data_IF_468997480069
#
_entry.id   IF_468997480069
#
_cell.length_a   1.000
_cell.length_b   1.000
_cell.length_c   1.000
_cell.angle_alpha   90.00
_cell.angle_beta   90.00
_cell.angle_gamma   90.00
#
_symmetry.space_group_name_H-M   'P 1'
#
loop_
_entity.id
_entity.type
_entity.pdbx_description
1 polymer ?
#
# COMPACT_ATOMS: atom_id res chain seq x y z
N UNK A 1 -29.66 -2.46 50.62
CA UNK A 1 -29.40 -3.81 51.01
C UNK A 1 -30.84 -4.49 49.94
N UNK A 2 -30.16 -4.58 48.88
CA UNK A 2 -31.26 -5.08 48.25
C UNK A 2 -30.12 -6.13 46.94
N UNK A 3 -29.96 -7.37 47.23
CA UNK A 3 -29.45 -8.49 46.04
C UNK A 3 -30.50 -8.74 45.22
N UNK A 4 -29.65 -8.28 43.39
CA UNK A 4 -30.18 -9.18 42.85
C UNK A 4 -28.87 -9.69 41.62
N UNK A 5 -28.79 -10.96 41.73
CA UNK A 5 -28.05 -12.07 40.98
C UNK A 5 -28.84 -11.86 39.89
N UNK A 6 -28.42 -11.86 38.83
CA UNK A 6 -28.54 -12.60 37.41
C UNK A 6 -27.36 -13.52 36.73
N UNK A 7 -27.44 -14.61 37.12
CA UNK A 7 -27.00 -15.85 36.66
C UNK A 7 -27.36 -16.27 35.22
N UNK A 8 -25.96 -17.20 34.62
CA UNK A 8 -26.71 -17.73 33.61
C UNK A 8 -26.01 -16.85 31.75
N UNK A 9 -25.51 -17.99 30.60
CA UNK A 9 -24.97 -19.16 30.94
C UNK A 9 -23.90 -18.98 29.77
N UNK A 10 -22.72 -20.09 30.11
CA UNK A 10 -21.92 -20.35 29.44
C UNK A 10 -22.75 -21.16 28.05
N UNK A 11 -21.87 -21.63 27.09
CA UNK A 11 -22.17 -22.17 25.62
C UNK A 11 -21.19 -22.30 24.91
N UNK A 12 -20.28 -23.26 25.32
CA UNK A 12 -18.46 -23.82 25.02
C UNK A 12 -19.53 -24.75 23.98
N UNK A 13 -19.08 -24.34 22.03
CA UNK A 13 -18.95 -25.03 21.28
C UNK A 13 -17.92 -25.85 21.01
N UNK A 14 -17.47 -27.17 21.54
CA UNK A 14 -15.79 -27.48 21.05
C UNK A 14 -16.25 -28.65 19.44
N UNK A 15 -15.80 -27.12 18.42
CA UNK A 15 -15.97 -28.28 17.21
C UNK A 15 -14.38 -28.99 16.36
N UNK A 16 -14.38 -30.46 17.12
CA UNK A 16 -13.25 -30.97 16.54
C UNK A 16 -13.25 -31.33 14.82
N UNK A 17 -12.89 -30.80 14.35
CA UNK A 17 -12.50 -30.68 13.06
C UNK A 17 -11.42 -31.92 12.78
N UNK A 18 -11.82 -33.20 12.32
CA UNK A 18 -11.11 -34.25 11.75
C UNK A 18 -9.87 -33.80 10.98
N UNK A 19 -8.58 -34.27 11.02
CA UNK A 19 -7.57 -34.05 9.90
C UNK A 19 -8.31 -35.04 8.88
N UNK A 20 -7.64 -34.81 7.47
CA UNK A 20 -7.66 -35.64 6.46
C UNK A 20 -6.21 -35.07 5.66
N UNK A 21 -5.46 -35.75 5.90
CA UNK A 21 -3.84 -35.69 4.90
C UNK A 21 -4.06 -36.08 3.65
N UNK A 22 -3.59 -35.04 2.41
CA UNK A 22 -3.63 -35.59 1.15
C UNK A 22 -2.62 -36.82 0.65
N UNK A 23 -3.09 -38.08 0.49
CA UNK A 23 -2.10 -38.92 -0.29
C UNK A 23 -1.17 -38.26 -1.06
N UNK A 24 0.33 -38.13 -1.04
CA UNK A 24 1.03 -38.00 -1.77
C UNK A 24 1.09 -39.11 -2.91
N UNK A 25 0.64 -38.87 -4.20
CA UNK A 25 0.92 -39.78 -5.29
C UNK A 25 2.41 -39.18 -5.62
N UNK A 26 3.11 -40.43 -5.65
CA UNK A 26 4.89 -40.02 -6.03
C UNK A 26 4.80 -40.81 -7.73
N UNK A 27 4.30 -40.25 -8.46
CA UNK A 27 4.73 -40.52 -9.87
C UNK A 27 6.51 -40.27 -10.03
N UNK A 28 7.04 -41.18 -10.22
CA UNK A 28 8.32 -42.10 -11.22
C UNK A 28 7.97 -41.71 -12.26
N UNK A 29 8.59 -40.16 -12.62
CA UNK A 29 9.10 -39.51 -13.91
C UNK A 29 10.59 -40.76 -14.62
N UNK A 30 9.88 -41.10 -15.72
CA UNK A 30 11.05 -41.74 -16.41
C UNK A 30 12.35 -40.50 -16.83
N UNK A 31 13.05 -40.92 -16.15
CA UNK A 31 14.91 -40.59 -17.16
C UNK A 31 14.62 -40.48 -18.48
N UNK A 32 14.37 -39.19 -19.49
CA UNK A 32 15.15 -39.66 -20.22
C UNK A 32 16.35 -38.88 -20.43
N UNK A 33 17.38 -39.99 -21.59
CA UNK A 33 18.69 -39.22 -21.75
C UNK A 33 18.40 -37.75 -22.72
N UNK A 34 19.67 -37.54 -21.39
CA UNK A 34 20.05 -35.67 -21.87
C UNK A 34 20.15 -36.00 -23.41
N UNK A 35 19.97 -34.99 -24.39
CA UNK A 35 19.98 -35.09 -25.72
C UNK A 35 21.19 -33.74 -25.38
N UNK A 36 22.10 -34.28 -25.58
CA UNK A 36 23.67 -32.97 -25.72
C UNK A 36 23.42 -31.66 -26.41
N UNK A 37 22.92 -30.76 -25.91
CA UNK A 37 22.42 -29.39 -26.36
C UNK A 37 24.11 -28.82 -26.41
N UNK A 38 23.75 -28.24 -27.41
CA UNK A 38 24.66 -27.32 -27.90
C UNK A 38 25.60 -26.22 -26.75
N UNK A 39 26.61 -26.52 -26.28
CA UNK A 39 27.19 -25.67 -25.19
C UNK A 39 27.60 -24.12 -25.71
N UNK A 40 26.16 -22.96 -25.67
CA UNK A 40 26.56 -21.63 -25.64
C UNK A 40 26.50 -21.28 -24.25
N UNK A 41 27.98 -20.82 -23.60
CA UNK A 41 27.92 -20.00 -22.85
C UNK A 41 27.04 -19.30 -22.97
N UNK A 42 25.92 -18.91 -22.27
CA UNK A 42 24.98 -17.82 -21.87
C UNK A 42 24.68 -18.34 -20.29
N UNK A 43 25.14 -17.19 -19.79
CA UNK A 43 25.21 -16.72 -18.18
C UNK A 43 23.57 -17.28 -17.92
N UNK A 44 24.19 -18.15 -16.84
CA UNK A 44 23.01 -18.63 -15.90
C UNK A 44 22.67 -17.49 -14.77
N UNK A 45 22.27 -16.45 -15.01
CA UNK A 45 21.08 -15.40 -14.37
C UNK A 45 20.30 -16.16 -13.94
N UNK A 46 20.39 -16.15 -12.31
CA UNK A 46 19.00 -16.55 -11.66
C UNK A 46 17.93 -15.80 -12.14
N UNK A 47 17.03 -16.31 -12.57
CA UNK A 47 15.65 -15.60 -13.23
C UNK A 47 15.17 -14.83 -11.22
N UNK A 48 15.89 -13.99 -11.03
CA UNK A 48 15.29 -12.60 -10.46
C UNK A 48 14.14 -12.33 -11.19
N UNK A 49 12.63 -12.76 -10.80
CA UNK A 49 11.21 -12.07 -11.26
C UNK A 49 12.10 -10.54 -11.04
N UNK A 50 12.15 -9.68 -12.54
CA UNK A 50 12.31 -8.75 -12.15
C UNK A 50 11.03 -8.08 -12.16
N UNK A 51 10.94 -7.48 -10.54
CA UNK A 51 9.92 -6.77 -9.80
C UNK A 51 9.86 -5.46 -11.11
N UNK A 52 8.72 -5.65 -11.77
CA UNK A 52 8.68 -4.58 -12.98
C UNK A 52 8.36 -3.37 -12.25
N UNK A 53 9.20 -3.09 -13.06
CA UNK A 53 9.80 -1.39 -12.87
C UNK A 53 8.39 -0.69 -13.12
N UNK A 54 7.97 0.06 -11.60
CA UNK A 54 8.75 0.33 -10.40
C UNK A 54 7.15 0.68 -9.41
N UNK A 55 6.58 0.26 -8.66
CA UNK A 55 5.27 0.69 -8.11
C UNK A 55 5.89 2.31 -7.38
N UNK A 56 6.83 2.78 -7.71
CA UNK A 56 7.88 4.11 -6.65
C UNK A 56 7.68 4.76 -7.98
N UNK A 57 7.80 6.43 -7.63
CA UNK A 57 8.26 7.25 -8.38
C UNK A 57 9.17 7.79 -7.48
N UNK A 58 10.13 8.38 -8.77
CA UNK A 58 11.07 9.15 -7.85
C UNK A 58 11.15 10.68 -8.31
N UNK A 59 11.39 11.58 -7.30
CA UNK A 59 11.70 13.13 -7.35
C UNK A 59 12.75 13.51 -6.70
N UNK A 60 12.93 14.84 -7.04
CA UNK A 60 14.00 15.84 -6.14
C UNK A 60 13.61 17.05 -5.42
N UNK A 61 13.76 17.20 -4.63
CA UNK A 61 13.41 18.37 -3.51
C UNK A 61 14.67 19.07 -3.12
N UNK A 62 14.87 20.44 -3.31
CA UNK A 62 15.97 20.74 -2.49
C UNK A 62 17.20 19.79 -2.71
N UNK A 63 17.25 19.84 -4.34
CA UNK A 63 18.73 18.65 -4.31
C UNK A 63 18.53 17.31 -3.73
N UNK A 64 17.41 17.27 -3.10
CA UNK A 64 17.79 15.56 -2.29
C UNK A 64 16.41 14.46 -3.45
N UNK A 65 16.98 13.46 -3.48
CA UNK A 65 16.30 12.69 -3.94
C UNK A 65 15.00 11.83 -2.94
N UNK A 66 14.12 11.58 -3.76
CA UNK A 66 13.30 10.67 -2.38
C UNK A 66 11.97 9.90 -3.61
N UNK A 67 12.10 8.52 -3.37
CA UNK A 67 10.79 7.42 -3.65
C UNK A 67 9.65 7.65 -3.03
N UNK A 68 8.09 7.90 -4.19
CA UNK A 68 7.15 7.55 -3.22
C UNK A 68 6.57 6.53 -4.12
N UNK A 69 5.29 5.80 -3.25
CA UNK A 69 4.97 4.54 -3.71
C UNK A 69 3.76 5.81 -4.63
N UNK A 70 3.78 4.93 -5.89
CA UNK A 70 2.77 5.60 -7.13
C UNK A 70 1.54 5.27 -6.54
N UNK A 71 1.26 4.59 -6.07
CA UNK A 71 -0.68 4.34 -5.52
C UNK A 71 -0.44 3.69 -3.88
N UNK A 72 -1.78 4.26 -3.70
CA UNK A 72 -1.95 4.05 -2.02
C UNK A 72 -1.94 2.95 -1.35
N UNK A 73 -1.23 2.84 -0.76
CA UNK A 73 -0.88 1.01 -0.03
C UNK A 73 -2.16 0.47 0.13
N UNK A 74 -2.56 -1.09 -0.60
CA UNK A 74 -3.44 -1.91 -0.30
C UNK A 74 -2.64 -3.11 0.84
N UNK A 75 -3.72 -3.95 1.06
CA UNK A 75 -3.51 -5.43 1.83
C UNK A 75 -3.77 -6.51 0.92
N UNK A 76 -2.58 -7.23 0.98
CA UNK A 76 -2.75 -8.85 0.61
C UNK A 76 -2.50 -9.76 1.27
N UNK A 77 -2.27 -11.01 0.57
CA UNK A 77 -1.57 -11.85 1.55
C UNK A 77 -0.37 -12.14 2.66
N UNK A 78 0.50 -11.25 1.92
CA UNK A 78 1.72 -10.76 2.21
C UNK A 78 2.26 -9.72 2.76
N UNK A 79 1.04 -8.92 3.00
CA UNK A 79 1.30 -7.70 4.24
C UNK A 79 0.63 -6.32 3.05
N UNK A 80 1.16 -5.27 3.69
CA UNK A 80 0.69 -4.19 2.68
C UNK A 80 1.58 -3.86 1.32
N UNK A 81 1.34 -3.36 0.59
CA UNK A 81 1.99 -2.90 -1.02
C UNK A 81 1.55 -2.19 -1.25
N UNK A 82 2.30 -1.50 -2.14
CA UNK A 82 1.94 -0.22 -3.02
C UNK A 82 1.45 -1.20 -4.48
N UNK A 83 0.19 -1.38 -5.35
CA UNK A 83 -0.51 -1.96 -6.22
C UNK A 83 -1.34 -1.41 -6.69
N UNK A 84 -1.68 -1.22 -8.03
CA UNK A 84 -2.50 -0.69 -8.71
C UNK A 84 -3.61 -1.40 -8.89
N UNK A 85 -4.60 -1.47 -9.09
CA UNK A 85 -6.20 -2.06 -9.29
C UNK A 85 -6.59 -2.48 -7.50
N UNK A 86 -5.84 -2.29 -6.87
CA UNK A 86 -6.46 -2.48 -5.58
C UNK A 86 -7.15 -1.81 -4.58
N UNK A 87 -8.08 -2.46 -3.45
CA UNK A 87 -8.36 -1.23 -2.74
C UNK A 87 -7.62 -0.33 -1.77
N UNK A 88 -7.37 0.57 -1.69
CA UNK A 88 -6.88 1.22 -0.49
C UNK A 88 -6.62 0.83 0.79
N UNK A 89 -5.64 0.67 1.48
CA UNK A 89 -5.62 0.57 2.88
C UNK A 89 -6.28 1.57 3.52
N UNK A 90 -7.66 1.68 4.41
CA UNK A 90 -7.83 2.84 5.25
C UNK A 90 -8.20 2.58 6.85
N UNK A 91 -9.30 3.67 7.26
CA UNK A 91 -9.04 3.27 8.35
C UNK A 91 -7.65 3.48 10.04
N UNK A 92 -7.13 4.10 9.52
CA UNK A 92 -5.60 3.79 9.85
C UNK A 92 -5.24 5.52 10.71
N UNK A 93 -5.15 5.20 11.77
CA UNK A 93 -4.34 6.16 12.85
C UNK A 93 -3.06 6.57 12.18
N UNK A 94 -2.69 7.80 12.37
CA UNK A 94 -1.14 8.11 12.05
C UNK A 94 0.30 7.12 12.28
N UNK A 95 -0.31 6.53 13.71
CA UNK A 95 0.57 5.91 14.16
C UNK A 95 0.60 4.23 13.39
N UNK A 96 -0.37 4.18 13.41
CA UNK A 96 -0.72 2.74 11.97
C UNK A 96 -0.14 2.62 10.69
N UNK A 97 -0.75 3.84 10.41
CA UNK A 97 0.30 4.60 8.85
C UNK A 97 1.69 4.75 8.94
N UNK A 98 2.31 4.79 10.25
CA UNK A 98 3.72 5.47 10.21
C UNK A 98 4.62 3.65 10.26
N UNK A 99 3.35 2.93 11.10
CA UNK A 99 4.18 1.72 11.32
C UNK A 99 4.09 0.46 9.76
N UNK A 100 3.28 0.75 9.21
CA UNK A 100 2.77 0.37 8.16
C UNK A 100 4.08 0.51 7.07
N UNK A 101 4.42 2.32 6.26
CA UNK A 101 5.41 2.05 6.28
C UNK A 101 6.79 1.39 6.44
N UNK A 102 6.93 2.00 7.84
CA UNK A 102 7.96 1.34 8.46
C UNK A 102 8.29 -0.32 8.36
N UNK A 103 7.28 -1.11 7.63
CA UNK A 103 7.66 -2.58 7.41
C UNK A 103 7.75 -2.83 5.94
N UNK A 104 7.63 -2.10 5.72
CA UNK A 104 8.16 -1.79 3.90
C UNK A 104 9.53 -1.04 3.32
N UNK A 105 10.68 -1.20 4.52
CA UNK A 105 11.49 -0.19 4.75
C UNK A 105 11.41 1.45 4.11
N UNK A 106 9.89 1.74 4.27
CA UNK A 106 9.89 3.16 4.02
C UNK A 106 9.18 4.16 5.04
N UNK A 107 8.91 5.16 4.50
CA UNK A 107 8.23 6.27 6.21
C UNK A 107 7.26 6.72 5.47
N UNK A 108 6.21 7.25 6.35
CA UNK A 108 5.23 8.86 5.94
C UNK A 108 6.20 9.48 5.46
N UNK A 109 5.55 9.75 4.10
CA UNK A 109 5.97 11.36 3.44
C UNK A 109 5.84 12.53 4.50
N UNK A 110 6.98 13.31 3.98
CA UNK A 110 6.47 14.41 4.75
C UNK A 110 5.63 15.33 3.83
N UNK A 111 4.90 16.70 4.08
CA UNK A 111 3.96 17.48 3.41
C UNK A 111 4.70 17.68 2.42
N UNK A 112 5.93 18.15 2.50
CA UNK A 112 6.37 19.01 1.32
C UNK A 112 7.06 17.95 0.30
N UNK A 113 7.44 16.90 0.22
CA UNK A 113 7.39 15.84 -0.54
C UNK A 113 6.22 15.54 -1.14
N UNK A 114 5.07 14.98 0.05
CA UNK A 114 3.77 14.33 -0.64
C UNK A 114 3.09 15.65 -1.72
N UNK A 115 3.09 17.36 -1.12
CA UNK A 115 2.68 18.50 -2.02
C UNK A 115 3.57 18.50 -3.88
N UNK A 116 4.50 17.99 -3.33
CA UNK A 116 5.68 18.58 -4.23
C UNK A 116 5.01 17.35 -5.48
N UNK A 117 5.05 15.79 -4.85
CA UNK A 117 4.84 14.94 -5.46
C UNK A 117 3.64 14.93 -6.76
N UNK A 118 2.29 15.63 -5.96
CA UNK A 118 0.84 15.79 -6.60
C UNK A 118 0.83 16.84 -7.45
N UNK A 119 1.74 17.99 -6.97
CA UNK A 119 1.63 18.81 -8.01
C UNK A 119 2.53 18.92 -9.31
N UNK A 120 3.40 17.72 -9.59
CA UNK A 120 3.75 16.84 -10.36
C UNK A 120 2.95 16.29 -11.20
N UNK A 121 1.83 15.27 -10.31
CA UNK A 121 1.10 14.22 -10.98
C UNK A 121 -0.16 15.10 -11.54
N UNK A 122 -0.70 16.10 -10.91
CA UNK A 122 -1.70 16.77 -11.38
C UNK A 122 -1.78 17.90 -12.52
N UNK A 123 -0.29 18.53 -12.88
CA UNK A 123 -0.07 19.24 -14.13
C UNK A 123 0.25 18.85 -15.23
N UNK A 124 -0.28 17.39 -15.08
CA UNK A 124 -0.30 16.50 -16.42
C UNK A 124 -1.50 16.46 -16.62
N UNK A 125 -2.77 16.59 -15.95
CA UNK A 125 -4.05 16.31 -16.22
C UNK A 125 -4.79 16.99 -16.60
N UNK A 126 -5.57 17.16 -17.67
CA UNK A 126 -6.95 18.35 -17.95
C UNK A 126 -8.35 17.56 -17.59
N UNK A 127 -8.91 17.72 -16.12
CA UNK A 127 -10.59 17.56 -15.82
C UNK A 127 -10.94 17.10 -14.97
N UNK A 128 -11.20 16.99 -13.66
CA UNK A 128 -12.43 16.06 -13.10
C UNK A 128 -11.75 14.34 -12.76
N UNK A 129 -11.18 15.18 -11.55
CA UNK A 129 -10.62 13.94 -10.20
C UNK A 129 -11.45 14.29 -9.21
N UNK A 130 -12.80 14.11 -9.75
CA UNK A 130 -13.59 14.65 -8.58
C UNK A 130 -14.12 13.88 -7.41
N UNK A 131 -13.23 13.79 -6.54
CA UNK A 131 -13.75 12.81 -5.46
C UNK A 131 -15.09 12.40 -5.41
N UNK A 132 -15.71 11.25 -5.66
CA UNK A 132 -17.23 10.78 -5.06
C UNK A 132 -16.87 9.85 -3.34
N UNK A 133 -17.92 9.97 -2.94
CA UNK A 133 -17.34 9.81 -1.17
C UNK A 133 -17.51 8.40 -1.39
N UNK A 134 -17.25 7.53 -2.15
CA UNK A 134 -16.31 6.26 -2.52
C UNK A 134 -15.36 5.91 -2.83
N UNK A 135 -14.34 5.16 -2.02
CA UNK A 135 -13.54 4.33 -2.50
C UNK A 135 -13.42 3.34 -3.74
N UNK A 136 -12.39 3.46 -4.66
CA UNK A 136 -11.95 3.12 -5.43
C UNK A 136 -10.69 2.42 -5.59
N UNK A 137 -10.40 1.19 -6.63
CA UNK A 137 -9.19 0.75 -6.76
C UNK A 137 -8.17 1.87 -6.89
N UNK A 138 -6.73 1.65 -6.68
CA UNK A 138 -5.77 2.58 -6.67
C UNK A 138 -5.37 2.44 -7.79
N UNK A 139 -4.76 3.75 -8.33
CA UNK A 139 -4.11 3.89 -9.75
C UNK A 139 -5.52 3.65 -10.94
N UNK A 140 -6.96 3.54 -10.90
CA UNK A 140 -7.82 3.55 -11.93
C UNK A 140 -8.61 4.75 -11.63
N UNK A 141 -9.06 5.46 -10.54
CA UNK A 141 -9.71 6.32 -10.38
C UNK A 141 -8.73 8.00 -11.30
N UNK A 142 -7.54 8.51 -10.60
CA UNK A 142 -7.02 9.00 -11.64
C UNK A 142 -5.44 8.68 -11.98
N UNK A 143 -5.68 7.89 -12.72
CA UNK A 143 -4.44 7.53 -13.38
C UNK A 143 -3.85 9.04 -13.74
N UNK A 144 -2.41 9.11 -13.62
CA UNK A 144 -1.30 9.80 -14.20
C UNK A 144 -0.67 9.41 -15.48
N UNK A 145 -0.51 10.44 -15.92
CA UNK A 145 0.45 10.36 -17.65
C UNK A 145 2.17 10.05 -16.72
N UNK A 146 2.78 9.37 -17.62
CA UNK A 146 3.99 9.44 -17.51
C UNK A 146 4.92 8.89 -15.89
N UNK A 147 4.00 8.09 -15.26
CA UNK A 147 4.95 7.32 -14.64
C UNK A 147 4.58 7.54 -13.06
N UNK A 148 3.92 9.33 -13.09
CA UNK A 148 3.73 9.73 -11.41
C UNK A 148 2.99 9.18 -10.43
N UNK A 149 2.70 9.27 -9.42
CA UNK A 149 1.34 8.62 -8.32
C UNK A 149 0.10 9.13 -9.07
N UNK A 150 -0.49 8.00 -9.06
CA UNK A 150 -1.82 8.17 -8.75
C UNK A 150 -2.49 8.71 -7.89
N UNK A 151 -4.00 9.04 -7.79
CA UNK A 151 -4.69 9.14 -7.28
C UNK A 151 -4.44 10.39 -6.07
N UNK A 152 -3.33 11.14 -6.21
CA UNK A 152 -3.06 12.27 -5.59
C UNK A 152 -4.38 12.99 -5.11
N UNK A 153 -5.28 13.70 -5.58
CA UNK A 153 -6.44 14.36 -5.08
C UNK A 153 -7.42 13.08 -5.30
N UNK A 154 -8.60 13.33 -4.10
CA UNK A 154 -9.38 12.09 -3.90
C UNK A 154 -8.53 10.70 -3.39
N UNK A 155 -10.03 9.73 -4.06
CA UNK A 155 -9.94 8.54 -3.36
C UNK A 155 -9.92 8.25 -1.87
N UNK A 156 -8.59 8.02 -1.37
CA UNK A 156 -7.97 8.33 0.02
C UNK A 156 -7.42 9.46 0.45
N UNK A 157 -7.80 10.35 1.19
CA UNK A 157 -7.26 10.82 2.10
C UNK A 157 -5.69 10.22 2.64
N UNK A 158 -5.05 10.56 2.73
CA UNK A 158 -3.36 10.37 3.35
C UNK A 158 -2.72 10.83 4.23
N UNK A 159 -2.26 10.15 5.03
CA UNK A 159 -1.38 10.16 6.68
C UNK A 159 0.26 11.09 5.97
N UNK A 160 0.54 12.16 6.35
CA UNK A 160 1.65 12.89 5.99
C UNK A 160 2.41 13.39 7.30
N UNK A 161 3.75 13.78 7.47
CA UNK A 161 4.73 14.38 8.26
C UNK A 161 4.36 15.54 7.95
N UNK A 162 3.98 16.30 9.09
CA UNK A 162 4.00 18.14 8.74
C UNK A 162 5.10 18.59 9.64
N UNK A 163 5.26 19.51 9.13
CA UNK A 163 6.75 20.47 10.22
C UNK A 163 6.65 20.06 11.96
N UNK A 164 8.08 20.21 12.33
CA UNK A 164 8.09 19.33 13.59
C UNK A 164 7.52 17.91 14.11
N UNK A 165 7.23 17.20 13.04
CA UNK A 165 6.40 16.00 13.41
C UNK A 165 5.18 15.56 13.45
N UNK A 166 4.67 16.69 13.12
CA UNK A 166 3.03 16.83 13.52
C UNK A 166 2.33 15.97 12.22
N UNK A 167 0.71 15.51 12.83
CA UNK A 167 0.37 14.23 11.89
C UNK A 167 -0.73 15.28 10.90
N UNK A 168 -0.32 14.96 9.79
CA UNK A 168 -1.39 16.20 8.97
C UNK A 168 -1.65 14.95 7.83
N UNK A 169 -2.97 15.31 7.31
CA UNK A 169 -3.96 14.87 5.97
C UNK A 169 -3.72 15.73 4.97
N UNK A 170 -3.26 15.12 4.00
CA UNK A 170 -3.45 15.80 2.84
C UNK A 170 -4.41 14.89 1.76
N UNK A 171 -4.71 15.17 0.16
CA UNK A 171 -5.37 14.77 -0.72
C UNK A 171 -7.10 15.14 -1.17
N UNK A 172 -7.13 16.20 -0.25
CA UNK A 172 -8.52 16.93 -0.53
C UNK A 172 -8.40 17.09 -1.98
N UNK A 173 -8.87 18.68 -2.17
CA UNK A 173 -9.45 19.29 -3.80
C UNK A 173 -7.87 19.80 -4.17
N UNK A 174 -6.62 19.95 -3.09
CA UNK A 174 -6.08 20.85 -3.53
C UNK A 174 -4.79 19.85 -3.57
N UNK A 175 -3.21 19.61 -3.46
CA UNK A 175 -1.64 19.40 -3.64
C UNK A 175 -1.49 20.58 -2.23
N UNK A 176 -1.83 21.32 -1.90
CA UNK A 176 -1.82 21.97 -1.24
C UNK A 176 -3.08 22.27 0.29
N UNK A 177 -3.22 21.50 -0.05
CA UNK A 177 -4.58 20.92 0.98
C UNK A 177 -3.89 20.27 2.49
N UNK A 178 -2.96 20.80 3.33
CA UNK A 178 -2.69 19.92 4.47
C UNK A 178 -3.45 20.79 5.67
N UNK A 179 -4.22 19.66 6.39
CA UNK A 179 -4.49 19.98 7.95
C UNK A 179 -3.93 19.14 8.97
N UNK A 180 -3.84 19.83 9.92
CA UNK A 180 -3.12 19.04 11.36
C UNK A 180 -4.40 18.14 11.50
N UNK A 181 -3.86 17.20 12.01
CA UNK A 181 -4.85 16.35 12.83
C UNK A 181 -4.84 15.58 14.23
N UNK A 182 -5.49 15.06 14.70
CA UNK A 182 -5.04 13.89 16.12
C UNK A 182 -4.64 13.20 15.67
N UNK A 183 -3.09 12.60 15.96
CA UNK A 183 -2.67 11.02 15.45
C UNK A 183 -3.65 10.36 15.88
N UNK A 184 -4.94 10.41 16.48
CA UNK A 184 -5.74 9.29 17.33
C UNK A 184 -6.82 9.20 16.07
N UNK A 185 -6.89 10.13 15.20
CA UNK A 185 -8.36 9.91 14.42
C UNK A 185 -7.89 8.68 13.20
N UNK A 186 -9.24 8.16 13.28
CA UNK A 186 -9.03 7.37 12.27
C UNK A 186 -10.19 7.90 11.03
N UNK A 187 -10.62 7.07 10.10
CA UNK A 187 -11.57 7.19 8.81
C UNK A 187 -11.50 6.23 8.09
N UNK A 188 -12.39 5.80 7.51
CA UNK A 188 -12.76 5.14 6.33
C UNK A 188 -12.30 5.49 4.84
N UNK A 189 -11.96 7.02 4.56
CA UNK A 189 -11.29 6.98 3.61
C UNK A 189 -9.72 7.69 4.00
N UNK A 190 -9.23 7.10 5.47
CA UNK A 190 -7.87 8.17 5.92
C UNK A 190 -6.97 6.61 5.35
N UNK A 191 -6.51 6.47 4.40
CA UNK A 191 -5.12 5.66 4.38
C UNK A 191 -3.84 6.26 3.98
N UNK A 192 -2.40 5.76 3.08
CA UNK A 192 -1.22 5.70 3.63
C UNK A 192 -1.10 5.44 2.37
N UNK A 193 0.26 6.64 1.94
CA UNK A 193 1.64 6.32 0.91
C UNK A 193 2.74 6.18 1.81
N UNK A 194 3.74 5.54 1.19
CA UNK A 194 4.67 5.76 1.93
C UNK A 194 5.87 6.66 0.71
N UNK A 195 6.91 6.93 1.26
CA UNK A 195 7.98 7.69 0.71
C UNK A 195 9.22 6.95 1.74
N UNK A 196 10.61 6.54 0.47
CA UNK A 196 11.54 5.90 0.65
C UNK A 196 12.82 7.37 0.34
N UNK A 197 14.00 6.98 1.12
CA UNK A 197 15.03 7.87 0.96
C UNK A 197 15.13 8.57 2.10
N UNK A 198 16.03 9.65 2.41
CA UNK A 198 16.61 10.67 3.31
C UNK A 198 16.12 11.75 3.25
#
# INVERSE_FOLDING_TARGET
MILRRNTSALLTFAVVGMILAPVIHCNTVKEEEPKKLEQHSGWSGEVFETLSSSDVSFFQVFGRSYGIDRFERSKNAQGSRSSQGMMPLTDLNFWQAKNLCSQSDGRLCTYREWSWACSIAVSQKNDDCHSEDELHPAGIYCPPDGGAPADMLGNAREWTVGPFGNAMIVGSEKCEDGRRSSPFKKSAELGVRCCYGE
#
